data_IF_068654976811
#
_entry.id   IF_068654976811
#
_cell.length_a   1.000
_cell.length_b   1.000
_cell.length_c   1.000
_cell.angle_alpha   90.00
_cell.angle_beta   90.00
_cell.angle_gamma   90.00
#
_symmetry.space_group_name_H-M   'P 1'
#
loop_
_entity.id
_entity.type
_entity.pdbx_description
1 polymer ?
#
# COMPACT_ATOMS: atom_id res chain seq x y z
N UNK A 1 -8.89 -23.86 11.38
CA UNK A 1 -8.15 -21.97 11.93
C UNK A 1 -8.72 -21.13 11.30
N UNK A 2 -8.75 -20.06 11.96
CA UNK A 2 -9.31 -18.64 11.65
C UNK A 2 -8.50 -18.04 10.61
N UNK A 3 -7.18 -18.07 10.36
CA UNK A 3 -6.19 -17.57 9.81
C UNK A 3 -6.02 -18.04 8.63
N UNK A 4 -6.54 -19.34 8.03
CA UNK A 4 -6.44 -20.00 6.76
C UNK A 4 -7.18 -19.63 5.94
N UNK A 5 -6.74 -19.05 4.87
CA UNK A 5 -7.01 -18.22 3.38
C UNK A 5 -7.43 -19.61 2.71
N UNK A 6 -8.79 -19.43 2.65
CA UNK A 6 -9.64 -20.42 1.42
C UNK A 6 -9.63 -20.18 -0.02
N UNK A 7 -9.57 -18.98 0.12
CA UNK A 7 -9.15 -18.40 -1.65
C UNK A 7 -8.11 -17.60 -1.60
N UNK A 8 -7.26 -17.43 -2.95
CA UNK A 8 -6.60 -16.28 -2.86
C UNK A 8 -6.94 -15.01 -2.84
N UNK A 9 -6.33 -14.08 -2.14
CA UNK A 9 -7.12 -12.77 -2.28
C UNK A 9 -6.38 -11.68 -3.42
N UNK A 10 -7.18 -10.63 -4.17
CA UNK A 10 -6.40 -9.99 -5.38
C UNK A 10 -5.53 -9.08 -5.06
N UNK A 11 -5.95 -8.91 -3.31
CA UNK A 11 -4.68 -7.58 -2.70
C UNK A 11 -4.55 -8.21 -1.34
N UNK A 12 -3.36 -8.16 -1.16
CA UNK A 12 -2.94 -8.63 0.23
C UNK A 12 -2.45 -7.28 1.05
N UNK A 13 -2.77 -6.85 2.36
CA UNK A 13 -1.91 -6.01 2.47
C UNK A 13 -1.11 -5.68 3.98
N UNK A 14 0.19 -5.34 4.40
CA UNK A 14 0.05 -5.26 5.83
C UNK A 14 0.35 -3.77 6.13
N UNK A 15 -0.52 -3.26 7.41
CA UNK A 15 -0.49 -2.15 8.04
C UNK A 15 0.73 -1.69 8.81
N UNK A 16 1.13 -0.40 8.91
CA UNK A 16 2.21 0.13 10.26
C UNK A 16 3.63 -0.25 9.71
N UNK A 17 4.16 -0.12 8.64
CA UNK A 17 5.11 -0.73 8.01
C UNK A 17 6.44 0.74 7.66
N UNK A 18 7.55 0.25 8.21
CA UNK A 18 8.19 1.24 8.46
C UNK A 18 8.75 2.01 6.85
N UNK A 19 8.35 1.66 5.70
CA UNK A 19 8.25 2.05 4.28
C UNK A 19 7.30 1.43 3.74
N UNK A 20 6.94 2.42 2.46
CA UNK A 20 5.89 1.48 1.50
C UNK A 20 6.73 0.68 0.93
N UNK A 21 6.09 0.17 0.53
CA UNK A 21 6.62 -0.93 -0.78
C UNK A 21 5.28 -1.97 -1.33
N UNK A 22 5.57 -2.29 -2.55
CA UNK A 22 4.37 -2.76 -3.56
C UNK A 22 4.89 -3.66 -4.46
N UNK A 23 4.46 -5.12 -4.25
CA UNK A 23 4.91 -6.03 -5.71
C UNK A 23 3.76 -6.65 -6.26
N UNK A 24 3.66 -6.96 -7.01
CA UNK A 24 2.68 -7.87 -8.16
C UNK A 24 3.55 -9.42 -7.90
N UNK A 25 2.90 -10.47 -7.12
CA UNK A 25 3.36 -11.83 -7.59
C UNK A 25 2.05 -13.05 -8.28
N UNK A 26 2.80 -13.61 -9.00
CA UNK A 26 1.83 -14.98 -9.55
C UNK A 26 1.96 -16.12 -8.40
N UNK A 27 0.43 -16.44 -8.32
CA UNK A 27 0.10 -18.04 -7.96
C UNK A 27 0.41 -19.08 -9.07
N UNK A 28 0.40 -20.50 -8.31
CA UNK A 28 0.83 -21.68 -9.02
C UNK A 28 -0.51 -21.65 -9.98
N UNK A 29 -1.37 -21.72 -9.85
CA UNK A 29 -2.39 -21.56 -10.48
C UNK A 29 -3.16 -20.39 -11.73
N UNK A 30 -2.39 -19.37 -11.71
CA UNK A 30 -2.26 -17.96 -12.72
C UNK A 30 -2.86 -17.01 -11.41
N UNK A 31 -3.40 -17.16 -10.33
CA UNK A 31 -3.39 -15.92 -9.82
C UNK A 31 -2.75 -15.35 -9.95
N UNK A 32 -3.04 -13.72 -9.32
CA UNK A 32 -2.23 -12.22 -9.00
C UNK A 32 -2.68 -11.88 -8.07
N UNK A 33 -1.49 -11.63 -7.55
CA UNK A 33 -1.94 -10.64 -6.17
C UNK A 33 -1.06 -9.36 -6.39
N UNK A 34 -1.71 -8.15 -5.25
CA UNK A 34 -1.36 -7.02 -5.21
C UNK A 34 -0.82 -7.28 -3.59
N UNK A 35 0.55 -7.52 -3.51
CA UNK A 35 1.05 -7.12 -2.01
C UNK A 35 1.15 -5.86 -1.72
N UNK A 36 0.83 -4.66 -0.48
CA UNK A 36 0.92 -3.69 -0.26
C UNK A 36 1.71 -3.74 1.71
N UNK A 37 3.04 -3.26 1.70
CA UNK A 37 3.25 -2.47 2.67
C UNK A 37 2.84 -1.51 2.70
N UNK A 38 1.63 -0.97 3.48
CA UNK A 38 1.23 0.29 4.12
C UNK A 38 1.76 1.22 5.20
N UNK A 39 2.78 2.59 4.67
CA UNK A 39 3.57 3.07 5.64
C UNK A 39 2.90 3.48 7.07
N UNK A 40 3.49 3.54 8.08
CA UNK A 40 2.99 3.99 9.19
C UNK A 40 2.91 5.71 8.90
N UNK A 41 1.71 6.07 8.62
CA UNK A 41 1.44 7.56 8.12
C UNK A 41 2.07 8.26 9.46
N UNK A 42 1.78 8.59 10.83
CA UNK A 42 2.52 9.48 11.61
C UNK A 42 4.02 9.40 11.66
N UNK A 43 4.46 8.77 10.99
CA UNK A 43 5.98 8.99 11.09
C UNK A 43 6.63 9.21 9.31
N UNK A 44 5.91 9.05 8.46
CA UNK A 44 5.85 8.87 7.12
C UNK A 44 5.09 10.33 6.53
N UNK A 45 3.75 10.58 6.89
CA UNK A 45 3.23 11.13 6.32
C UNK A 45 2.59 10.77 4.97
N UNK A 46 2.88 9.86 4.52
CA UNK A 46 2.03 8.92 3.18
C UNK A 46 0.70 8.04 3.23
N UNK A 47 -0.19 8.22 2.49
CA UNK A 47 -0.91 7.38 2.90
C UNK A 47 -0.97 6.44 1.24
N UNK A 48 -1.80 5.66 1.38
CA UNK A 48 -1.75 4.63 0.01
C UNK A 48 -3.03 4.36 -0.79
N UNK A 49 -2.94 5.03 -2.01
CA UNK A 49 -4.09 5.15 -3.38
C UNK A 49 -4.04 3.66 -4.18
N UNK A 50 -5.31 3.12 -3.99
CA UNK A 50 -5.24 1.43 -5.13
C UNK A 50 -6.58 1.93 -6.31
N UNK A 51 -5.94 1.75 -7.28
CA UNK A 51 -6.92 1.48 -8.19
C UNK A 51 -7.66 0.14 -8.64
N UNK A 52 -9.21 0.04 -8.15
CA UNK A 52 -9.71 -1.15 -7.89
C UNK A 52 -9.99 -2.00 -9.35
N UNK A 53 -9.84 -1.43 -10.33
CA UNK A 53 -9.40 -1.89 -11.58
C UNK A 53 -8.54 -2.46 -12.34
N UNK A 54 -7.32 -1.53 -11.98
CA UNK A 54 -6.01 -1.94 -12.58
C UNK A 54 -5.68 -2.91 -11.74
N UNK A 55 -5.28 -3.02 -10.39
CA UNK A 55 -4.49 -2.91 -8.95
C UNK A 55 -3.28 -2.21 -9.09
N UNK A 56 -3.04 -0.82 -9.79
CA UNK A 56 -2.06 -0.38 -9.29
C UNK A 56 -2.33 0.70 -8.49
N UNK A 57 -1.08 1.09 -8.00
CA UNK A 57 -1.10 1.19 -6.73
C UNK A 57 -0.16 2.40 -6.49
N UNK A 58 -0.39 4.04 -6.02
CA UNK A 58 0.26 5.01 -5.52
C UNK A 58 0.86 5.63 -4.05
N UNK A 59 1.48 6.13 -4.15
CA UNK A 59 2.22 6.28 -2.51
C UNK A 59 1.79 8.45 -2.76
N UNK A 60 0.54 8.09 -1.76
CA UNK A 60 0.48 9.98 -1.69
C UNK A 60 1.13 10.62 -0.34
N UNK A 61 2.41 11.13 -0.07
CA UNK A 61 2.38 12.22 0.72
C UNK A 61 1.80 13.76 0.90
N UNK A 62 1.53 13.79 2.52
CA UNK A 62 1.47 14.56 2.72
C UNK A 62 2.09 16.12 3.73
N UNK A 63 2.34 17.22 2.74
CA UNK A 63 2.94 17.49 3.65
C UNK A 63 2.03 18.91 4.16
N UNK A 64 3.12 19.87 4.97
CA UNK A 64 2.38 21.38 5.45
C UNK A 64 2.89 22.51 4.78
N UNK A 65 2.34 22.76 3.76
CA UNK A 65 2.82 23.97 2.96
C UNK A 65 3.08 25.15 4.11
N UNK A 66 4.13 26.17 4.53
CA UNK A 66 3.90 26.75 5.63
C UNK A 66 4.44 27.85 4.44
N UNK A 67 3.49 29.13 4.58
CA UNK A 67 3.19 30.63 4.17
C UNK A 67 4.10 31.46 4.74
N UNK A 68 5.79 31.31 4.70
CA UNK A 68 6.88 32.10 5.52
C UNK A 68 7.81 31.96 5.58
N UNK A 69 8.47 31.83 4.38
CA UNK A 69 10.45 32.09 4.85
C UNK A 69 10.86 33.37 3.65
N UNK A 70 11.10 34.63 4.35
CA UNK A 70 11.49 35.56 3.63
C UNK A 70 11.53 35.70 2.26
N UNK A 71 10.75 37.16 2.05
CA UNK A 71 11.22 38.16 1.16
C UNK A 71 11.45 39.50 1.52
#
# INVERSE_FOLDING_TARGET
DQFVLEECPHVFFTGNQPSFDTTLISGPAGQTVRLIAVPRFKDSGEGVLLDMETLDVECVRFDIFEKGGDL
#
